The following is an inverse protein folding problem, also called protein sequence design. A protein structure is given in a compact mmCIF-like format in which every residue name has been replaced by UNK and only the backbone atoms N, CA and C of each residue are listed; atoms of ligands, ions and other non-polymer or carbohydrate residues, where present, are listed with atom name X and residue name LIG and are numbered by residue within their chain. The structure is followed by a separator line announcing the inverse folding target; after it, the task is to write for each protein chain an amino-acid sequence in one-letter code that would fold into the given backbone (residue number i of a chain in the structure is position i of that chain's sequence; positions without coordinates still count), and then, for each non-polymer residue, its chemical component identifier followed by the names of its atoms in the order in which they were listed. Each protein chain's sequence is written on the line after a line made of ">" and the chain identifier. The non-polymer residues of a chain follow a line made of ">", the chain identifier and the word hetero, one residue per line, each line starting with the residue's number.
data_IF_778717431255
#
_entry.id   IF_778717431255
#
_cell.length_a   1.000
_cell.length_b   1.000
_cell.length_c   1.000
_cell.angle_alpha   90.00
_cell.angle_beta   90.00
_cell.angle_gamma   90.00
#
_symmetry.space_group_name_H-M   'P 1'
#
loop_
_entity.id
_entity.type
_entity.pdbx_description
1 polymer ?
#
# COMPACT_ATOMS: atom_id res chain seq x y z
N UNK A 1 -0.26 -0.33 10.07
CA UNK A 1 1.18 -1.31 10.29
C UNK A 1 1.36 -1.68 11.56
N UNK A 2 1.44 -3.35 12.14
CA UNK A 2 1.82 -3.73 13.35
C UNK A 2 2.83 -3.14 13.81
N UNK A 3 3.27 -3.05 15.43
CA UNK A 3 4.36 -3.02 15.88
C UNK A 3 4.14 -3.94 17.40
N UNK A 4 5.03 -3.89 18.24
CA UNK A 4 5.16 -4.50 19.48
C UNK A 4 3.44 -4.77 20.33
N UNK A 5 3.10 -6.20 19.89
CA UNK A 5 1.22 -6.70 19.82
C UNK A 5 0.53 -5.48 19.52
N UNK A 6 0.62 -4.67 18.66
CA UNK A 6 -0.35 -3.12 18.65
C UNK A 6 -0.39 -2.79 17.28
N UNK A 7 -1.67 -2.40 16.70
CA UNK A 7 -1.63 -1.86 15.57
C UNK A 7 -2.25 -0.44 15.76
N UNK A 8 -2.15 -0.16 16.91
CA UNK A 8 -2.54 1.67 16.77
C UNK A 8 -4.13 2.26 16.51
N UNK A 9 -4.77 0.89 16.08
CA UNK A 9 -6.49 1.28 16.24
C UNK A 9 -6.71 0.56 17.41
N UNK A 10 -8.15 0.90 17.68
CA UNK A 10 -8.82 0.52 19.38
C UNK A 10 -10.15 0.19 18.78
N UNK A 11 -10.47 -0.46 19.90
CA UNK A 11 -11.73 -1.42 20.10
C UNK A 11 -11.95 -2.61 18.43
N UNK A 12 -13.41 -2.69 17.97
CA UNK A 12 -13.40 -3.78 17.56
C UNK A 12 -12.24 -3.97 16.41
N UNK A 13 -12.05 -2.70 15.51
CA UNK A 13 -10.99 -2.49 14.50
C UNK A 13 -9.18 -2.73 14.70
N UNK A 14 -9.43 -2.48 16.06
CA UNK A 14 -7.85 -3.64 16.99
C UNK A 14 -8.22 -4.84 17.12
N UNK A 15 -8.84 -5.23 17.37
CA UNK A 15 -9.47 -6.70 17.67
C UNK A 15 -9.39 -7.56 15.99
N UNK A 16 -9.64 -6.73 14.82
CA UNK A 16 -10.16 -7.46 13.57
C UNK A 16 -8.30 -7.28 12.88
N UNK A 17 -7.44 -6.66 13.07
CA UNK A 17 -6.38 -6.35 12.69
C UNK A 17 -5.36 -7.06 13.38
N UNK A 18 -5.53 -7.04 14.78
CA UNK A 18 -4.79 -8.16 15.79
C UNK A 18 -4.66 -9.49 15.42
N UNK A 19 -6.40 -10.26 14.99
CA UNK A 19 -6.75 -10.96 14.95
C UNK A 19 -5.75 -11.58 13.54
N UNK A 20 -6.10 -10.63 12.73
CA UNK A 20 -5.56 -11.26 11.40
C UNK A 20 -3.46 -11.23 11.58
N UNK A 21 -3.17 -10.22 12.11
CA UNK A 21 -1.78 -10.21 12.56
C UNK A 21 -1.42 -11.69 13.14
N UNK A 22 -2.02 -11.98 14.38
CA UNK A 22 -1.95 -13.48 14.99
C UNK A 22 -1.78 -14.94 13.96
N UNK A 23 -2.45 -14.39 12.62
CA UNK A 23 -1.96 -16.00 11.75
C UNK A 23 -0.52 -15.81 11.60
N UNK A 24 0.52 -14.86 11.40
CA UNK A 24 1.63 -14.85 11.40
C UNK A 24 2.83 -14.49 12.88
N UNK A 25 2.75 -15.65 13.49
CA UNK A 25 3.25 -15.36 14.51
C UNK A 25 4.70 -15.34 15.03
N UNK A 26 5.81 -15.80 13.81
CA UNK A 26 6.72 -15.55 13.47
C UNK A 26 7.41 -13.74 13.27
N UNK A 27 6.24 -13.15 12.39
CA UNK A 27 6.55 -11.83 12.56
C UNK A 27 6.32 -11.14 13.37
N UNK A 28 4.90 -11.33 14.35
CA UNK A 28 4.48 -10.55 16.04
C UNK A 28 5.65 -10.86 16.45
N UNK A 29 6.89 -11.97 16.69
CA UNK A 29 7.71 -12.21 17.19
C UNK A 29 9.09 -11.24 17.36
N UNK A 30 8.90 -11.24 16.41
CA UNK A 30 10.36 -10.23 15.63
C UNK A 30 9.75 -8.47 16.14
N UNK A 31 8.50 -8.41 15.94
CA UNK A 31 8.19 -6.81 16.18
C UNK A 31 8.32 -6.44 17.80
N UNK A 32 7.91 -7.67 18.55
CA UNK A 32 7.95 -7.72 19.64
C UNK A 32 9.39 -7.68 20.12
N UNK A 33 10.34 -8.47 19.23
CA UNK A 33 11.85 -8.45 20.23
C UNK A 33 12.64 -7.09 19.89
N UNK A 34 12.15 -6.04 18.63
CA UNK A 34 12.35 -4.92 18.12
C UNK A 34 11.51 -3.95 18.90
N UNK A 35 10.77 -4.12 19.85
CA UNK A 35 9.82 -2.80 20.33
C UNK A 35 9.32 -1.98 19.53
N UNK A 36 9.21 -2.55 18.19
CA UNK A 36 8.60 -1.50 17.06
C UNK A 36 7.54 -0.75 16.92
N UNK A 37 7.46 0.33 16.90
CA UNK A 37 6.64 1.31 17.11
C UNK A 37 5.27 1.07 16.08
N UNK A 38 4.10 0.64 16.10
CA UNK A 38 3.06 0.90 15.23
C UNK A 38 2.97 2.15 15.08
N UNK A 39 2.56 1.78 13.19
CA UNK A 39 2.12 3.03 12.95
C UNK A 39 1.13 2.99 11.69
N UNK A 40 0.11 3.80 11.39
CA UNK A 40 -0.73 3.76 10.38
C UNK A 40 -0.57 3.93 9.05
N UNK A 41 -0.79 3.73 8.36
CA UNK A 41 -0.69 3.92 6.86
C UNK A 41 -2.19 4.05 6.40
N UNK A 42 -2.78 4.70 5.24
CA UNK A 42 -4.29 5.19 4.34
C UNK A 42 -4.35 3.65 3.85
N UNK A 43 -5.06 3.00 3.42
CA UNK A 43 -5.54 2.05 2.94
C UNK A 43 -5.89 1.82 1.17
N UNK A 44 -6.41 3.37 0.84
CA UNK A 44 -6.84 3.52 -0.51
C UNK A 44 -5.50 4.72 -0.62
N UNK A 45 -5.13 4.87 -1.81
CA UNK A 45 -4.29 6.05 -2.54
C UNK A 45 -5.19 6.76 -2.94
N UNK A 46 -5.05 7.89 -3.17
CA UNK A 46 -6.25 9.08 -3.87
C UNK A 46 -5.11 9.95 -4.34
N UNK A 47 -4.35 9.97 -5.83
CA UNK A 47 -3.69 10.83 -6.95
C UNK A 47 -4.74 12.19 -6.91
N UNK A 48 -3.69 12.80 -6.51
CA UNK A 48 -4.31 14.52 -6.83
C UNK A 48 -3.96 15.30 -8.18
N UNK A 49 -5.10 16.16 -8.81
CA UNK A 49 -4.81 17.00 -9.59
C UNK A 49 -4.48 16.39 -10.55
N UNK A 50 -5.45 15.12 -11.23
CA UNK A 50 -4.89 14.60 -11.81
C UNK A 50 -5.26 14.97 -13.43
N UNK A 51 -4.59 15.05 -14.41
CA UNK A 51 -4.68 15.58 -15.66
C UNK A 51 -4.16 14.24 -16.54
N UNK A 52 -5.06 14.23 -17.91
CA UNK A 52 -4.34 12.86 -18.99
C UNK A 52 -4.15 13.56 -20.41
N UNK A 53 -3.02 13.43 -20.72
CA UNK A 53 -2.92 14.23 -22.11
C UNK A 53 -2.55 12.63 -22.93
N UNK A 54 -3.27 12.49 -24.00
CA UNK A 54 -2.90 11.86 -24.99
C UNK A 54 -2.29 12.72 -26.74
N UNK A 55 -1.09 11.75 -26.87
CA UNK A 55 -0.30 12.48 -28.15
C UNK A 55 -0.20 10.82 -29.05
N UNK A 56 -0.94 10.94 -30.01
CA UNK A 56 -0.75 9.37 -31.17
C UNK A 56 -1.03 8.42 -30.28
N UNK A 57 -0.24 7.90 -30.27
CA UNK A 57 -0.16 6.74 -29.73
C UNK A 57 0.36 6.72 -27.85
N UNK A 58 0.93 7.61 -27.35
CA UNK A 58 1.46 7.64 -26.12
C UNK A 58 0.40 8.78 -25.64
N UNK A 59 0.60 8.51 -23.85
CA UNK A 59 -0.09 9.74 -22.89
C UNK A 59 0.69 9.86 -22.11
N UNK A 60 0.36 11.39 -21.74
CA UNK A 60 1.11 11.53 -20.22
C UNK A 60 0.02 11.81 -19.18
N UNK A 61 0.58 11.46 -18.06
CA UNK A 61 -0.40 11.33 -16.87
C UNK A 61 -0.32 12.06 -15.78
N UNK A 62 -0.33 13.16 -15.40
CA UNK A 62 0.11 13.72 -14.83
C UNK A 62 -0.51 13.77 -13.56
N UNK A 63 -0.13 13.61 -12.06
CA UNK A 63 -0.93 13.65 -10.85
C UNK A 63 0.22 14.06 -9.80
N UNK A 64 -0.30 14.53 -8.14
CA UNK A 64 0.34 14.34 -6.80
C UNK A 64 0.17 12.80 -6.32
N UNK A 65 0.93 12.36 -6.05
CA UNK A 65 1.02 11.47 -4.25
C UNK A 65 1.04 12.04 -3.48
N UNK A 66 0.55 11.82 -1.59
CA UNK A 66 0.88 12.06 -0.55
C UNK A 66 2.50 11.49 -0.72
N UNK A 67 3.42 11.94 0.79
CA UNK A 67 4.38 11.30 0.81
C UNK A 67 4.18 9.99 1.15
N UNK A 68 4.73 8.74 0.69
CA UNK A 68 4.57 7.56 0.86
C UNK A 68 3.94 6.40 0.18
N UNK A 69 3.27 7.17 -0.61
CA UNK A 69 2.59 7.21 -2.25
C UNK A 69 3.80 6.38 -3.01
N UNK A 70 3.15 6.01 -4.79
CA UNK A 70 4.16 5.44 -5.05
C UNK A 70 3.19 5.69 -6.68
N UNK A 71 3.55 5.95 -7.45
CA UNK A 71 3.30 5.91 -8.91
C UNK A 71 2.95 4.77 -9.64
N UNK A 72 3.40 3.57 -9.33
CA UNK A 72 3.51 2.69 -9.93
C UNK A 72 2.19 1.67 -9.45
N UNK A 73 1.73 2.20 -7.95
CA UNK A 73 0.71 1.61 -7.70
C UNK A 73 -0.57 2.28 -8.13
N UNK A 74 -0.37 3.48 -8.77
CA UNK A 74 -1.43 3.96 -9.17
C UNK A 74 -1.73 3.61 -10.87
N UNK A 75 -0.66 3.50 -11.19
CA UNK A 75 -0.22 2.86 -12.96
C UNK A 75 -0.79 1.77 -12.73
N UNK A 76 -0.74 0.66 -11.89
CA UNK A 76 -1.15 -0.74 -11.70
C UNK A 76 -2.65 -0.88 -12.00
N UNK A 77 -3.34 0.22 -11.33
CA UNK A 77 -4.81 0.16 -11.27
C UNK A 77 -5.45 0.87 -12.99
N UNK A 78 -4.53 1.13 -13.81
CA UNK A 78 -4.59 1.98 -15.02
C UNK A 78 -4.74 1.04 -15.99
N UNK A 79 -3.51 0.42 -15.65
CA UNK A 79 -3.37 -0.02 -17.28
C UNK A 79 -3.05 -1.49 -16.97
N UNK A 80 -3.37 -2.35 -18.11
CA UNK A 80 -3.34 -4.05 -17.59
C UNK A 80 -1.61 -4.03 -18.24
N UNK A 81 -0.90 -4.01 -17.44
CA UNK A 81 0.37 -4.36 -17.51
C UNK A 81 0.72 -5.98 -17.90
N UNK A 82 1.24 -6.03 -19.29
CA UNK A 82 1.49 -7.58 -19.56
C UNK A 82 3.17 -7.45 -20.14
N UNK A 83 3.46 -8.42 -18.59
CA UNK A 83 5.19 -8.55 -18.73
C UNK A 83 5.56 -8.95 -20.04
N UNK A 84 6.08 -7.95 -21.29
CA UNK A 84 6.89 -8.15 -21.99
C UNK A 84 7.97 -9.52 -22.67
N UNK A 85 8.24 -10.19 -21.71
CA UNK A 85 9.09 -11.25 -21.65
C UNK A 85 8.26 -12.77 -22.02
N UNK A 86 6.67 -12.48 -22.32
CA UNK A 86 6.45 -13.49 -22.68
C UNK A 86 6.23 -13.49 -24.43
N UNK A 87 7.21 -13.86 -25.08
CA UNK A 87 7.42 -14.26 -26.43
C UNK A 87 6.39 -15.82 -26.91
N UNK A 88 5.82 -15.74 -27.59
CA UNK A 88 4.67 -17.24 -27.78
C UNK A 88 6.01 -18.15 -27.79
#
# INVERSE_FOLDING_TARGET
>A
MFGDDSCGAEGALAEAELAFAGQYPEFMALLRATRMRPARRSLALKPLDCALEQEGDSAVFDFFLPAGGFATVVLTEILDLEDGSRTP
#
